data_IF_831751062281
#
_entry.id   IF_831751062281
#
_cell.length_a   1.000
_cell.length_b   1.000
_cell.length_c   1.000
_cell.angle_alpha   90.00
_cell.angle_beta   90.00
_cell.angle_gamma   90.00
#
_symmetry.space_group_name_H-M   'P 1'
#
loop_
_entity.id
_entity.type
_entity.pdbx_description
1 polymer ?
#
# COMPACT_ATOMS: atom_id res chain seq x y z
N UNK A 1 9.30 -19.61 10.97
CA UNK A 1 8.57 -18.44 10.82
C UNK A 1 8.27 -18.62 9.41
N UNK A 2 6.91 -19.11 8.46
CA UNK A 2 6.61 -18.77 7.65
C UNK A 2 6.10 -17.54 6.80
N UNK A 3 6.97 -16.82 5.62
CA UNK A 3 6.53 -15.49 5.30
C UNK A 3 5.36 -15.99 4.24
N UNK A 4 4.36 -15.58 4.28
CA UNK A 4 3.26 -15.49 3.68
C UNK A 4 3.21 -15.32 2.26
N UNK A 5 4.19 -14.64 1.41
CA UNK A 5 5.09 -14.58 0.59
C UNK A 5 5.54 -15.72 -0.09
N UNK A 6 5.90 -16.67 0.75
CA UNK A 6 6.76 -18.21 0.14
C UNK A 6 6.16 -19.32 -0.08
N UNK A 7 4.50 -19.08 0.51
CA UNK A 7 3.03 -20.25 0.78
C UNK A 7 2.58 -20.59 -0.64
N UNK A 8 2.46 -19.74 -2.07
CA UNK A 8 2.29 -19.86 -3.11
C UNK A 8 2.74 -19.56 -4.40
N UNK A 9 3.52 -20.51 -4.86
CA UNK A 9 4.76 -20.23 -6.08
C UNK A 9 4.28 -20.18 -7.83
N UNK A 10 2.69 -20.33 -7.66
CA UNK A 10 2.53 -20.42 -8.99
C UNK A 10 0.95 -19.14 -8.94
N UNK A 11 0.21 -19.25 -10.48
CA UNK A 11 -0.97 -18.64 -10.06
C UNK A 11 -2.45 -19.56 -10.31
N UNK A 12 -1.72 -20.91 -10.98
CA UNK A 12 -2.67 -21.82 -11.05
C UNK A 12 -2.24 -22.81 -9.76
N UNK A 13 -3.05 -23.68 -9.02
CA UNK A 13 -2.42 -24.35 -7.96
C UNK A 13 -1.83 -25.46 -8.20
N UNK A 14 -2.33 -26.08 -9.73
CA UNK A 14 -2.15 -27.11 -10.21
C UNK A 14 -1.15 -27.35 -11.09
N UNK A 15 -0.48 -25.96 -11.33
CA UNK A 15 0.99 -26.39 -12.59
C UNK A 15 1.58 -25.30 -11.73
N UNK A 16 2.84 -25.83 -11.84
CA UNK A 16 4.28 -24.70 -11.41
C UNK A 16 4.86 -25.06 -12.99
N UNK A 17 5.25 -24.40 -13.38
CA UNK A 17 6.07 -23.32 -14.49
C UNK A 17 7.79 -24.36 -14.16
N UNK A 18 8.04 -25.01 -15.49
CA UNK A 18 9.28 -25.38 -15.06
C UNK A 18 10.50 -24.41 -14.80
N UNK A 19 10.68 -23.21 -15.67
CA UNK A 19 11.27 -22.16 -14.85
C UNK A 19 11.22 -21.88 -13.60
N UNK A 20 9.59 -21.74 -12.65
CA UNK A 20 9.67 -21.32 -11.78
C UNK A 20 10.10 -22.36 -10.59
N UNK A 21 9.69 -23.68 -10.52
CA UNK A 21 10.43 -24.73 -10.09
C UNK A 21 12.45 -24.96 -9.90
N UNK A 22 12.90 -24.51 -11.10
CA UNK A 22 13.95 -24.41 -11.11
C UNK A 22 14.67 -23.18 -10.55
N UNK A 23 14.18 -22.21 -10.64
CA UNK A 23 14.67 -20.87 -10.00
C UNK A 23 14.46 -21.24 -8.37
N UNK A 24 13.29 -21.74 -7.64
CA UNK A 24 13.14 -21.86 -6.85
C UNK A 24 14.07 -22.42 -6.28
N UNK A 25 14.54 -23.78 -6.54
CA UNK A 25 15.93 -24.75 -6.32
C UNK A 25 17.11 -23.96 -6.17
N UNK A 26 17.33 -23.45 -6.99
CA UNK A 26 18.34 -22.63 -7.67
C UNK A 26 18.68 -21.35 -6.57
N UNK A 27 17.81 -20.68 -6.32
CA UNK A 27 17.59 -19.38 -5.53
C UNK A 27 17.54 -19.61 -4.29
N UNK A 28 16.84 -20.62 -3.72
CA UNK A 28 16.63 -21.33 -1.99
C UNK A 28 16.02 -20.26 -0.96
N UNK A 29 16.44 -20.20 -0.43
CA UNK A 29 16.43 -19.03 0.34
C UNK A 29 15.78 -17.45 0.61
N UNK A 30 16.89 -17.09 -1.08
CA UNK A 30 16.79 -16.27 -1.73
C UNK A 30 15.72 -15.66 -2.54
N UNK A 31 14.97 -17.48 -2.76
CA UNK A 31 13.52 -16.73 -3.86
C UNK A 31 12.26 -15.92 -3.20
N UNK A 32 12.16 -15.22 -4.00
CA UNK A 32 11.23 -13.66 -3.61
C UNK A 32 11.47 -13.17 -2.82
N UNK A 33 12.67 -12.79 -2.66
CA UNK A 33 12.91 -11.98 -1.46
C UNK A 33 13.55 -10.47 -2.60
N UNK A 34 12.81 -9.53 -1.99
CA UNK A 34 13.05 -8.37 -2.21
C UNK A 34 14.35 -7.98 -1.93
N UNK A 35 15.29 -6.89 -2.57
CA UNK A 35 16.28 -6.70 -1.97
C UNK A 35 16.66 -5.69 -1.05
N UNK A 36 17.33 -6.20 -0.16
CA UNK A 36 17.39 -5.29 1.89
C UNK A 36 18.58 -4.73 1.42
N UNK A 37 18.66 -3.88 0.83
CA UNK A 37 20.03 -2.50 0.78
C UNK A 37 20.16 -2.14 2.77
N UNK A 38 20.74 -2.83 3.63
CA UNK A 38 19.96 -1.95 4.67
C UNK A 38 21.38 -1.49 5.15
N UNK A 39 22.30 -1.11 4.18
CA UNK A 39 23.88 -0.63 4.91
C UNK A 39 23.79 0.89 4.51
N UNK A 40 23.49 1.61 5.17
CA UNK A 40 23.59 3.13 5.34
C UNK A 40 23.65 3.86 4.38
N UNK A 41 22.90 3.39 3.09
CA UNK A 41 23.08 4.26 1.42
C UNK A 41 21.63 4.56 1.65
N UNK A 42 21.24 5.00 0.08
CA UNK A 42 20.03 5.61 -0.83
C UNK A 42 19.16 4.12 -0.84
N UNK A 43 17.77 4.67 -0.23
CA UNK A 43 17.12 3.23 -0.11
C UNK A 43 16.81 3.58 -1.80
N UNK A 44 17.24 2.40 -2.50
CA UNK A 44 17.12 2.16 -4.07
C UNK A 44 15.76 1.20 -3.58
N UNK A 45 15.65 0.68 -2.76
CA UNK A 45 15.05 -0.64 -2.97
C UNK A 45 13.18 -0.37 -3.03
N UNK A 46 12.77 0.34 -2.60
CA UNK A 46 11.16 1.01 -2.37
C UNK A 46 10.23 0.68 -2.91
N UNK A 47 10.85 0.74 -4.64
CA UNK A 47 10.01 0.21 -5.81
C UNK A 47 9.95 -0.51 -5.89
N UNK A 48 10.70 -2.36 -5.11
CA UNK A 48 11.04 -3.51 -5.63
C UNK A 48 9.52 -3.66 -5.24
N UNK A 49 9.00 -4.33 -6.44
CA UNK A 49 7.94 -5.77 -5.92
C UNK A 49 8.07 -6.98 -6.87
N UNK A 50 7.60 -8.32 -5.77
CA UNK A 50 8.37 -9.49 -6.63
C UNK A 50 6.95 -10.23 -6.41
N UNK A 51 6.72 -10.81 -8.01
CA UNK A 51 5.48 -11.62 -7.79
C UNK A 51 5.12 -13.12 -7.28
N UNK A 52 4.17 -14.05 -7.34
CA UNK A 52 4.17 -14.98 -7.05
C UNK A 52 5.05 -16.23 -7.97
N UNK A 53 5.55 -15.75 -8.74
CA UNK A 53 6.45 -16.56 -9.84
C UNK A 53 7.80 -16.16 -9.30
N UNK A 54 7.82 -15.38 -8.35
CA UNK A 54 9.57 -15.03 -8.35
C UNK A 54 10.09 -13.31 -9.25
N UNK A 55 9.13 -13.31 -9.97
CA UNK A 55 9.50 -12.37 -11.00
C UNK A 55 9.55 -10.59 -10.26
N UNK A 56 10.67 -10.47 -10.50
CA UNK A 56 11.03 -8.76 -9.63
C UNK A 56 10.91 -8.03 -11.11
N UNK A 57 9.92 -7.03 -10.20
CA UNK A 57 9.51 -5.36 -10.81
C UNK A 57 9.61 -4.11 -10.01
N UNK A 58 10.68 -3.32 -10.86
CA UNK A 58 10.89 -2.24 -9.90
C UNK A 58 10.00 -0.50 -10.57
N UNK A 59 8.98 -0.29 -9.60
CA UNK A 59 8.33 0.84 -10.12
C UNK A 59 8.99 2.16 -9.74
N UNK A 60 9.09 3.04 -10.30
CA UNK A 60 9.61 4.44 -9.64
C UNK A 60 8.55 5.21 -9.04
N UNK A 61 9.28 5.25 -8.02
CA UNK A 61 8.69 5.77 -6.41
C UNK A 61 9.25 7.76 -6.54
N UNK A 62 8.51 8.41 -6.73
CA UNK A 62 8.61 10.04 -6.22
C UNK A 62 9.43 10.41 -4.89
N UNK A 63 10.44 10.74 -5.13
CA UNK A 63 11.37 10.74 -3.56
C UNK A 63 10.37 11.79 -3.15
N UNK A 64 10.43 12.03 -1.57
CA UNK A 64 9.79 12.49 -0.75
C UNK A 64 10.16 14.03 -0.98
N UNK A 65 9.57 15.15 -1.12
CA UNK A 65 10.14 16.52 -1.64
C UNK A 65 10.67 16.90 -0.49
N UNK A 66 12.00 18.32 -0.92
CA UNK A 66 12.89 18.38 0.21
C UNK A 66 11.48 18.96 1.70
N UNK A 67 11.40 18.72 2.82
CA UNK A 67 10.65 19.73 3.64
C UNK A 67 12.12 20.59 3.93
N UNK A 68 12.10 21.40 4.51
CA UNK A 68 13.14 22.21 5.28
C UNK A 68 13.46 21.91 6.79
N UNK A 69 12.32 21.06 7.30
CA UNK A 69 12.97 20.15 8.89
C UNK A 69 12.37 18.96 9.13
N UNK A 70 13.16 17.93 9.62
CA UNK A 70 12.92 16.86 9.48
C UNK A 70 11.66 16.65 10.60
N UNK A 71 10.28 16.67 10.37
CA UNK A 71 8.78 16.22 10.78
C UNK A 71 7.76 16.76 10.21
N UNK A 72 8.17 17.52 9.36
CA UNK A 72 6.64 18.84 8.84
C UNK A 72 5.32 17.43 7.73
N UNK A 73 6.32 16.67 6.58
CA UNK A 73 5.26 15.98 6.26
C UNK A 73 4.44 14.76 7.00
N UNK A 74 5.34 14.40 8.23
CA UNK A 74 4.73 13.12 9.06
C UNK A 74 3.55 13.97 9.73
N UNK A 75 3.92 15.04 9.93
CA UNK A 75 2.87 15.83 10.88
C UNK A 75 1.33 16.15 10.07
N UNK A 76 1.76 16.53 8.79
CA UNK A 76 0.79 17.01 7.54
C UNK A 76 0.00 15.44 7.16
N UNK A 77 0.72 14.75 7.02
CA UNK A 77 0.33 13.25 6.95
C UNK A 77 -0.85 12.77 7.62
N UNK A 78 -0.51 13.11 8.85
CA UNK A 78 -1.12 12.58 10.27
C UNK A 78 -2.18 13.36 10.43
N UNK A 79 -2.07 14.98 10.14
CA UNK A 79 -3.19 15.74 10.35
C UNK A 79 -4.46 15.33 9.14
N UNK A 80 -3.85 14.68 7.65
CA UNK A 80 -4.76 14.46 6.69
C UNK A 80 -5.35 13.48 7.20
N UNK A 81 -4.48 12.54 7.35
CA UNK A 81 -5.29 11.30 7.81
C UNK A 81 -6.22 11.69 8.68
N UNK A 82 -6.17 12.50 9.73
CA UNK A 82 -7.01 12.31 11.08
C UNK A 82 -8.40 12.82 10.20
N UNK A 83 -8.24 14.44 9.29
CA UNK A 83 -9.23 14.98 8.34
C UNK A 83 -9.88 13.58 8.03
N UNK A 84 -9.09 13.02 7.29
CA UNK A 84 -10.13 12.02 5.91
C UNK A 84 -10.88 10.72 7.21
N UNK A 85 -10.52 10.35 8.03
CA UNK A 85 -10.69 9.65 9.06
C UNK A 85 -12.20 10.47 9.54
N UNK A 86 -12.11 12.00 10.11
CA UNK A 86 -13.38 12.64 10.29
C UNK A 86 -14.15 12.92 9.54
N UNK A 87 -13.91 13.30 8.12
CA UNK A 87 -14.72 13.19 6.96
C UNK A 87 -15.51 11.94 6.61
N UNK A 88 -14.86 10.90 6.80
CA UNK A 88 -15.23 9.23 7.03
C UNK A 88 -16.21 8.99 7.82
N UNK A 89 -15.99 9.34 8.92
CA UNK A 89 -16.86 9.05 10.28
C UNK A 89 -18.52 10.58 9.98
N UNK A 90 -18.07 11.51 9.25
CA UNK A 90 -19.39 12.43 9.44
C UNK A 90 -20.14 11.76 8.10
N UNK A 91 -19.03 11.34 6.58
CA UNK A 91 -20.13 10.69 5.57
C UNK A 91 -20.93 9.62 6.20
N UNK A 92 -20.52 8.72 7.30
CA UNK A 92 -21.10 7.47 6.97
C UNK A 92 -22.24 7.37 8.34
N UNK A 93 -22.21 8.84 9.05
CA UNK A 93 -23.45 9.23 10.46
C UNK A 93 -24.71 9.63 9.41
N UNK A 94 -25.56 8.65 9.54
CA UNK A 94 -26.73 8.55 9.17
C UNK A 94 -27.97 9.45 10.04
N UNK A 95 -27.84 9.58 11.05
CA UNK A 95 -28.64 10.27 11.71
C UNK A 95 -28.14 11.97 11.79
N UNK A 96 -29.12 12.70 10.87
CA UNK A 96 -29.39 13.59 9.86
C UNK A 96 -30.08 14.57 10.47
N UNK A 97 -30.44 14.46 11.30
CA UNK A 97 -31.96 15.44 12.38
C UNK A 97 -31.72 16.71 12.51
N UNK A 98 -31.95 17.59 11.67
CA UNK A 98 -31.56 19.27 11.56
C UNK A 98 -30.22 19.82 10.90
N UNK A 99 -29.77 19.13 10.37
CA UNK A 99 -28.89 19.51 9.35
C UNK A 99 -29.38 20.27 7.79
N UNK A 100 -30.34 19.89 7.65
CA UNK A 100 -31.56 20.96 6.68
C UNK A 100 -31.45 21.97 6.58
N UNK A 101 -30.91 23.16 6.37
CA UNK A 101 -31.35 25.04 6.71
C UNK A 101 -31.76 25.48 5.44
N UNK A 102 -32.79 26.17 5.33
CA UNK A 102 -33.24 26.79 4.16
C UNK A 102 -31.86 27.49 3.37
N UNK A 103 -30.78 27.11 3.71
CA UNK A 103 -29.43 28.10 3.05
C UNK A 103 -28.34 27.24 2.69
N UNK A 104 -28.52 25.58 3.40
CA UNK A 104 -27.49 24.75 3.20
C UNK A 104 -28.21 23.32 3.26
N UNK A 105 -27.52 22.47 2.86
CA UNK A 105 -27.84 21.11 3.34
C UNK A 105 -26.44 20.29 2.96
N UNK A 106 -26.48 20.28 4.32
CA UNK A 106 -25.20 19.47 4.42
C UNK A 106 -25.38 18.11 5.08
N UNK A 107 -26.76 17.15 4.41
CA UNK A 107 -26.75 16.14 4.71
C UNK A 107 -25.81 14.95 3.42
N UNK A 108 -25.82 14.10 4.03
CA UNK A 108 -24.57 12.56 3.38
C UNK A 108 -25.43 12.13 2.43
N UNK A 109 -25.06 12.38 1.03
CA UNK A 109 -26.02 11.97 -0.18
C UNK A 109 -25.91 10.77 0.02
N UNK A 110 -25.80 10.00 0.66
CA UNK A 110 -26.16 8.24 0.15
C UNK A 110 -24.94 7.73 -0.54
N UNK A 111 -25.04 6.22 -0.28
CA UNK A 111 -23.42 5.27 -1.04
C UNK A 111 -23.64 5.55 -2.82
N UNK A 112 -24.24 6.91 -2.77
CA UNK A 112 -23.95 7.32 -4.74
C UNK A 112 -23.36 7.92 -5.20
N UNK A 113 -22.96 8.88 -4.25
CA UNK A 113 -22.11 10.12 -5.21
C UNK A 113 -20.67 8.91 -4.77
N UNK A 114 -19.90 8.94 -6.15
CA UNK A 114 -18.68 8.41 -6.30
C UNK A 114 -18.10 9.81 -7.18
#
# INVERSE_FOLDING_TARGET
MSNPRVENDNYDPHIIPAETAARKEREGGDYKQVRDESDNSIDTSGGQTVDKEGLANNYPIEPEMYINEPGDLREEEEANKAQRQAELRTANQTDETGKLTSKSDDRGKGVGQV
#
